data_IF_054841680802
#
_entry.id   IF_054841680802
#
_cell.length_a   1.000
_cell.length_b   1.000
_cell.length_c   1.000
_cell.angle_alpha   90.00
_cell.angle_beta   90.00
_cell.angle_gamma   90.00
#
_symmetry.space_group_name_H-M   'P 1'
#
loop_
_entity.id
_entity.type
_entity.pdbx_description
1 polymer ?
#
# COMPACT_ATOMS: atom_id res chain seq x y z
N UNK A 1 -0.67 -5.38 -17.03
CA UNK A 1 -0.91 -4.25 -15.72
C UNK A 1 -1.31 -3.02 -17.12
N UNK A 2 -2.53 -2.19 -16.99
CA UNK A 2 -2.85 -1.69 -17.51
C UNK A 2 -1.94 -0.28 -16.39
N UNK A 3 -1.83 0.73 -17.29
CA UNK A 3 -1.30 1.89 -16.60
C UNK A 3 -2.01 2.44 -15.62
N UNK A 4 -2.12 1.90 -14.57
CA UNK A 4 -2.73 2.95 -13.29
C UNK A 4 -2.92 4.36 -13.40
N UNK A 5 -3.75 5.05 -14.00
CA UNK A 5 -3.74 6.70 -13.46
C UNK A 5 -2.75 7.24 -12.78
N UNK A 6 -2.11 8.32 -13.07
CA UNK A 6 -1.44 9.12 -12.66
C UNK A 6 -1.58 9.95 -11.09
N UNK A 7 -3.11 10.38 -11.46
CA UNK A 7 -3.73 10.95 -10.19
C UNK A 7 -3.90 9.92 -9.09
N UNK A 8 -4.64 8.77 -9.37
CA UNK A 8 -4.57 7.64 -8.33
C UNK A 8 -3.27 7.13 -7.84
N UNK A 9 -2.48 7.00 -8.76
CA UNK A 9 -1.11 6.47 -8.19
C UNK A 9 -0.49 7.26 -7.14
N UNK A 10 -0.76 8.52 -7.62
CA UNK A 10 -0.52 10.27 -6.39
C UNK A 10 -1.07 9.66 -5.11
N UNK A 11 -2.14 10.02 -5.13
CA UNK A 11 -2.86 9.76 -4.27
C UNK A 11 -2.76 8.27 -3.41
N UNK A 12 -2.66 7.08 -3.74
CA UNK A 12 -2.53 6.09 -3.12
C UNK A 12 -1.00 6.24 -2.37
N UNK A 13 -0.32 6.35 -3.08
CA UNK A 13 1.20 6.91 -2.32
C UNK A 13 1.16 7.94 -1.14
N UNK A 14 0.15 9.02 -1.81
CA UNK A 14 0.24 9.66 -0.35
C UNK A 14 -0.46 9.42 0.56
N UNK A 15 -1.74 8.26 0.48
CA UNK A 15 -2.08 7.79 1.43
C UNK A 15 -0.76 6.74 2.34
N UNK A 16 -0.11 5.82 1.64
CA UNK A 16 1.10 4.99 2.48
C UNK A 16 2.18 6.26 3.21
N UNK A 17 2.47 6.72 2.19
CA UNK A 17 3.50 8.37 2.85
C UNK A 17 3.01 8.52 4.28
N UNK A 18 1.67 9.69 4.64
CA UNK A 18 1.14 9.65 5.58
C UNK A 18 1.28 8.94 6.77
N UNK A 19 1.00 7.19 6.49
CA UNK A 19 0.96 5.80 7.55
C UNK A 19 1.96 6.16 8.83
N UNK A 20 2.73 6.78 8.69
CA UNK A 20 3.27 6.56 10.22
C UNK A 20 3.16 8.18 10.59
N UNK A 21 2.08 8.97 10.63
CA UNK A 21 1.62 10.11 11.25
C UNK A 21 -0.03 9.61 11.78
N UNK A 22 -0.22 8.48 10.30
CA UNK A 22 -1.73 8.00 11.08
C UNK A 22 -1.68 7.01 12.43
N UNK A 23 -0.75 6.38 12.02
CA UNK A 23 -0.38 5.52 13.50
C UNK A 23 -0.13 5.91 14.96
N UNK A 24 0.55 6.99 14.28
CA UNK A 24 1.26 8.22 16.05
C UNK A 24 -0.21 8.83 16.37
N UNK A 25 -1.45 9.10 15.32
CA UNK A 25 -2.48 9.26 16.53
C UNK A 25 -3.39 8.57 16.63
N UNK A 26 -3.41 7.36 15.72
CA UNK A 26 -4.15 5.62 16.46
C UNK A 26 -3.50 4.97 17.97
N UNK A 27 -2.21 5.77 17.95
CA UNK A 27 -1.27 5.15 19.58
C UNK A 27 -1.86 6.16 20.31
N UNK A 28 -2.08 7.58 20.10
CA UNK A 28 -2.74 8.74 20.63
C UNK A 28 -4.12 9.07 21.44
N UNK A 29 -4.94 8.22 20.59
CA UNK A 29 -6.51 7.77 20.38
C UNK A 29 -6.48 9.22 20.24
N UNK A 30 -6.65 9.43 19.51
CA UNK A 30 -6.72 11.26 18.51
C UNK A 30 -6.82 11.00 16.66
N UNK A 31 -7.09 9.30 16.37
CA UNK A 31 -7.31 9.56 14.88
C UNK A 31 -8.58 9.36 15.12
N UNK A 32 -8.72 9.75 13.24
CA UNK A 32 -10.36 10.05 12.37
C UNK A 32 -10.60 8.47 12.08
N UNK A 33 -11.69 8.49 11.81
CA UNK A 33 -11.89 7.12 11.34
C UNK A 33 -11.80 7.11 9.85
N UNK A 34 -11.32 8.02 9.21
CA UNK A 34 -10.12 7.81 8.30
C UNK A 34 -9.09 7.34 8.06
N UNK A 35 -8.25 8.09 9.64
CA UNK A 35 -7.30 7.33 9.89
C UNK A 35 -6.87 6.03 10.40
N UNK A 36 -8.08 5.54 11.43
CA UNK A 36 -8.19 4.23 11.19
C UNK A 36 -8.45 2.78 10.24
N UNK A 37 -9.41 3.42 9.29
CA UNK A 37 -9.44 2.97 8.23
C UNK A 37 -8.29 2.87 7.14
N UNK A 38 -7.65 3.81 6.69
CA UNK A 38 -6.48 4.05 5.90
C UNK A 38 -5.41 3.19 6.73
N UNK A 39 -4.73 3.55 8.01
CA UNK A 39 -4.22 2.11 8.68
C UNK A 39 -4.20 1.02 8.22
N UNK A 40 -4.90 0.47 8.16
CA UNK A 40 -5.42 -1.02 8.35
C UNK A 40 -5.63 -1.03 6.73
N UNK A 41 -6.13 -0.32 6.35
CA UNK A 41 -5.94 -0.91 4.07
C UNK A 41 -4.51 -0.74 4.19
N UNK A 42 -3.60 0.31 4.75
CA UNK A 42 -2.36 0.21 4.15
C UNK A 42 -1.51 -1.41 4.84
N UNK A 43 -2.07 -1.61 6.08
CA UNK A 43 -1.28 -2.89 6.49
C UNK A 43 -1.80 -3.92 5.85
N UNK A 44 -3.37 -4.09 5.71
CA UNK A 44 -3.67 -5.41 4.82
C UNK A 44 -2.50 -5.72 3.54
N UNK A 45 -3.12 -3.79 3.08
CA UNK A 45 -1.95 -4.19 1.52
C UNK A 45 -0.80 -4.39 1.45
N UNK A 46 -0.25 -3.91 2.16
CA UNK A 46 1.36 -4.29 2.63
C UNK A 46 1.36 -5.86 2.72
N UNK A 47 0.62 -6.50 4.04
CA UNK A 47 0.49 -8.50 3.93
C UNK A 47 0.61 -8.88 2.54
N UNK A 48 -0.62 -8.21 2.26
CA UNK A 48 -1.17 -9.19 0.73
C UNK A 48 0.29 -9.09 -0.47
N UNK A 49 0.87 -8.05 -0.33
CA UNK A 49 1.71 -8.14 -1.08
C UNK A 49 3.48 -8.92 -1.21
N UNK A 50 4.11 -9.08 -2.44
CA UNK A 50 5.00 -10.15 -2.21
C UNK A 50 4.71 -11.45 -2.03
N UNK A 51 3.60 -11.34 -2.94
CA UNK A 51 3.31 -12.64 -2.43
C UNK A 51 3.82 -14.43 -2.87
N UNK A 52 4.72 -13.92 -4.04
CA UNK A 52 5.75 -15.09 -4.89
C UNK A 52 6.95 -15.34 -4.23
N UNK A 53 7.02 -14.59 -2.85
CA UNK A 53 8.56 -14.68 -1.65
C UNK A 53 7.62 -16.22 -0.67
N UNK A 54 7.97 -17.26 -0.82
CA UNK A 54 7.44 -18.64 -0.05
C UNK A 54 7.71 -18.21 1.34
N UNK A 55 9.02 -18.02 1.91
CA UNK A 55 9.68 -17.97 3.34
C UNK A 55 8.70 -16.48 3.70
N UNK A 56 7.64 -16.60 4.46
CA UNK A 56 7.35 -15.50 5.54
C UNK A 56 8.54 -14.52 6.07
N UNK A 57 9.32 -15.22 6.36
CA UNK A 57 10.16 -13.88 7.08
C UNK A 57 10.82 -13.44 6.14
N UNK A 58 11.49 -13.51 4.55
CA UNK A 58 12.18 -12.97 3.65
C UNK A 58 10.66 -12.23 3.54
N UNK A 59 9.38 -12.87 3.08
CA UNK A 59 8.31 -11.54 2.33
C UNK A 59 8.11 -10.92 3.31
N UNK A 60 8.24 -10.54 4.94
CA UNK A 60 8.13 -9.72 5.69
C UNK A 60 9.43 -8.49 5.64
N UNK A 61 10.13 -8.74 5.54
CA UNK A 61 11.63 -7.94 5.31
C UNK A 61 11.50 -7.74 4.32
N UNK A 62 10.75 -8.33 2.89
CA UNK A 62 10.89 -6.94 1.91
C UNK A 62 9.70 -6.43 1.88
N UNK A 63 8.30 -6.80 2.13
CA UNK A 63 7.25 -5.96 2.85
C UNK A 63 7.46 -4.55 3.37
N UNK A 64 8.52 -4.72 4.40
CA UNK A 64 9.57 -3.47 5.21
C UNK A 64 9.54 -2.07 4.20
N UNK A 65 10.64 -3.31 3.92
CA UNK A 65 11.53 -2.11 2.41
C UNK A 65 10.61 -1.73 1.54
N UNK A 66 9.62 -2.32 1.10
CA UNK A 66 8.90 -1.56 0.14
C UNK A 66 8.28 -0.36 0.87
N UNK A 67 7.99 -0.86 1.66
CA UNK A 67 6.85 0.30 2.89
C UNK A 67 7.81 1.57 3.13
N UNK A 68 8.49 1.09 3.60
CA UNK A 68 9.52 2.43 3.76
C UNK A 68 10.27 3.33 2.17
N UNK A 69 10.81 2.39 1.35
CA UNK A 69 11.21 2.96 0.21
C UNK A 69 9.85 3.82 -0.34
N UNK A 70 8.75 3.81 -0.40
CA UNK A 70 7.44 4.28 -0.43
C UNK A 70 7.79 6.08 0.62
N UNK A 71 7.38 5.33 1.91
CA UNK A 71 7.52 6.26 3.21
C UNK A 71 8.35 7.59 3.06
N UNK A 72 9.62 7.19 2.79
CA UNK A 72 11.03 8.18 2.80
C UNK A 72 11.32 8.67 1.48
N UNK A 73 10.67 7.49 0.55
CA UNK A 73 10.93 8.28 -1.24
C UNK A 73 12.30 7.68 -1.37
N UNK A 74 12.99 6.26 -0.83
CA UNK A 74 14.54 5.77 -1.04
C UNK A 74 14.82 5.23 -2.19
N UNK A 75 15.08 5.49 -3.08
CA UNK A 75 15.44 4.49 -4.39
C UNK A 75 16.16 3.21 -3.99
N UNK A 76 15.63 2.60 -4.74
CA UNK A 76 16.33 0.89 -4.56
C UNK A 76 17.66 0.75 -4.50
N UNK A 77 18.22 2.01 -5.05
CA UNK A 77 19.85 1.83 -5.33
C UNK A 77 20.40 2.11 -3.14
N UNK A 78 19.48 2.96 -2.69
CA UNK A 78 19.72 3.08 -1.05
C UNK A 78 19.10 2.04 -0.47
N UNK A 79 18.78 0.53 -0.49
CA UNK A 79 17.96 -0.25 -0.16
C UNK A 79 18.94 -1.42 0.16
N UNK A 80 19.98 -1.72 1.36
CA UNK A 80 20.77 -2.24 1.40
C UNK A 80 19.84 -3.64 1.85
N UNK A 81 20.66 -4.92 1.34
CA UNK A 81 20.15 -6.28 1.18
C UNK A 81 18.34 -6.67 0.84
N UNK A 82 18.29 -5.99 -0.81
CA UNK A 82 16.62 -6.46 -1.08
C UNK A 82 17.47 -7.50 -1.37
N UNK A 83 16.26 -8.68 -0.73
CA UNK A 83 16.34 -9.89 -1.62
C UNK A 83 15.48 -10.00 -3.18
N UNK A 84 15.64 -8.90 -4.05
CA UNK A 84 14.89 -9.12 -5.13
C UNK A 84 16.24 -8.07 -5.97
N UNK A 85 16.52 -8.30 -7.56
CA UNK A 85 16.70 -7.44 -7.94
C UNK A 85 15.38 -6.23 -8.32
N UNK A 86 16.24 -4.98 -9.03
CA UNK A 86 15.49 -3.81 -9.11
C UNK A 86 14.39 -3.63 -9.55
N UNK A 87 14.51 -4.26 -11.11
CA UNK A 87 13.08 -4.80 -11.37
C UNK A 87 11.58 -5.07 -10.80
N UNK A 88 11.84 -5.92 -9.88
CA UNK A 88 11.08 -7.23 -9.18
C UNK A 88 10.62 -6.37 -7.85
N UNK A 89 11.52 -5.10 -7.88
CA UNK A 89 11.23 -4.37 -6.59
C UNK A 89 10.48 -3.27 -6.99
N UNK A 90 10.90 -2.85 -8.15
CA UNK A 90 9.19 -1.75 -8.38
C UNK A 90 8.09 -2.32 -9.02
N UNK A 91 8.08 -3.41 -8.77
CA UNK A 91 7.01 -4.59 -9.49
C UNK A 91 6.17 -4.67 -8.33
N UNK A 92 6.66 -5.09 -7.07
CA UNK A 92 6.14 -5.51 -5.40
C UNK A 92 5.65 -3.52 -4.95
N UNK A 93 7.00 -2.54 -4.97
CA UNK A 93 6.22 -1.44 -5.32
C UNK A 93 4.94 -1.04 -5.53
N UNK A 94 4.98 -1.12 -6.83
CA UNK A 94 3.64 -1.08 -7.60
C UNK A 94 2.25 -1.71 -7.56
N UNK A 95 2.67 -2.77 -7.39
CA UNK A 95 1.68 -4.08 -6.42
C UNK A 95 1.17 -3.37 -5.60
N UNK A 96 2.09 -3.15 -4.59
CA UNK A 96 1.40 -2.60 -2.92
C UNK A 96 0.93 -0.99 -3.64
N UNK A 97 0.80 0.04 -4.20
CA UNK A 97 0.30 0.79 -4.29
C UNK A 97 -0.81 0.74 -4.95
N UNK A 98 -1.07 -0.43 -5.78
CA UNK A 98 -2.39 -0.48 -6.82
C UNK A 98 -3.02 -1.82 -5.25
N UNK A 99 -2.97 -2.20 -4.60
CA UNK A 99 -3.82 -2.89 -3.49
C UNK A 99 -4.13 -1.60 -2.90
N UNK A 100 -3.07 -0.62 -2.30
CA UNK A 100 -3.68 0.16 -1.63
C UNK A 100 -4.79 1.55 -2.50
N UNK A 101 -4.81 1.51 -3.58
CA UNK A 101 -5.47 1.97 -4.41
C UNK A 101 -6.85 1.44 -4.66
N UNK A 102 -7.14 -0.26 -4.69
CA UNK A 102 -8.17 -0.76 -4.77
C UNK A 102 -8.82 -0.96 -3.47
N UNK A 103 -8.47 -0.94 -2.33
CA UNK A 103 -9.29 -1.02 -1.15
C UNK A 103 -9.81 0.20 -0.73
N UNK A 104 -9.18 1.32 -1.72
CA UNK A 104 -9.63 3.00 -1.21
C UNK A 104 -10.72 3.38 -2.28
N UNK A 105 -10.90 2.13 -3.01
CA UNK A 105 -12.43 2.28 -4.36
C UNK A 105 -11.49 3.31 -5.29
N UNK A 106 -10.43 3.52 -5.58
CA UNK A 106 -10.18 4.47 -6.02
C UNK A 106 -9.92 3.91 -8.18
N UNK A 107 -9.77 2.51 -8.27
CA UNK A 107 -9.99 2.06 -9.48
C UNK A 107 -10.98 1.80 -10.06
N UNK A 108 -11.02 2.79 -11.73
CA UNK A 108 -12.40 2.29 -12.37
C UNK A 108 -12.88 0.95 -12.00
N UNK A 109 -14.18 0.66 -12.57
CA UNK A 109 -14.42 -0.99 -11.99
C UNK A 109 -14.33 -1.19 -10.87
N UNK A 110 -14.20 -0.43 -9.81
CA UNK A 110 -14.70 -1.54 -8.39
C UNK A 110 -16.27 -1.49 -8.42
N UNK A 111 -16.80 -2.70 -8.18
CA UNK A 111 -18.17 -2.77 -8.29
C UNK A 111 -18.77 -2.12 -6.97
N UNK A 112 -19.61 -0.87 -7.47
CA UNK A 112 -21.10 -0.52 -6.85
C UNK A 112 -21.58 -1.45 -6.90
N UNK A 113 -21.65 -2.58 -6.64
CA UNK A 113 -22.71 -3.49 -6.07
C UNK A 113 -23.85 -2.82 -5.01
N UNK A 114 -24.76 -2.56 -6.53
CA UNK A 114 -25.93 -2.11 -5.52
C UNK A 114 -26.36 -2.27 -4.08
N UNK A 115 -26.14 -1.20 -3.64
CA UNK A 115 -27.80 -1.36 -2.35
C UNK A 115 -28.75 -0.32 -3.27
N UNK A 116 -29.32 -1.51 -3.91
CA UNK A 116 -30.87 -1.29 -4.43
C UNK A 116 -31.49 -1.10 -3.08
N UNK A 117 -31.93 -0.05 -3.23
CA UNK A 117 -33.69 -0.09 -2.21
C UNK A 117 -34.30 -0.96 -2.68
N UNK A 118 -34.84 -1.91 -2.33
CA UNK A 118 -35.85 -2.36 -2.11
C UNK A 118 -37.04 -1.99 -1.67
N UNK A 119 -38.11 -1.54 -1.45
CA UNK A 119 -39.67 -0.99 -0.59
C UNK A 119 -40.18 -2.36 -0.18
#
# INVERSE_FOLDING_TARGET
MDKMDADIKTIARSIIQGNEKRKKRIKTKKASAFDIKAAAIVNDALCNSCGNIESIRARRQMQEKIYKSIVYNTPYEYIADALCGRRQFYEYRTEFITLVAQAMDMLPGGSRAGEEGGQ
#
